data_IF_422224054826
#
_entry.id   IF_422224054826
#
_cell.length_a   1.000
_cell.length_b   1.000
_cell.length_c   1.000
_cell.angle_alpha   90.00
_cell.angle_beta   90.00
_cell.angle_gamma   90.00
#
_symmetry.space_group_name_H-M   'P 1'
#
loop_
_entity.id
_entity.type
_entity.pdbx_description
1 polymer ?
#
# COMPACT_ATOMS: atom_id res chain seq x y z
N UNK A 1 0.71 -28.07 5.34
CA UNK A 1 0.82 -27.12 4.94
C UNK A 1 0.39 -25.99 5.45
N UNK A 2 1.94 -25.16 5.10
CA UNK A 2 1.58 -23.57 6.17
C UNK A 2 0.61 -23.09 5.42
N UNK A 3 -0.63 -22.60 5.34
CA UNK A 3 -1.17 -21.56 5.07
C UNK A 3 -0.44 -20.16 5.44
N UNK A 4 0.04 -19.73 4.50
CA UNK A 4 0.58 -18.34 4.46
C UNK A 4 -0.11 -17.58 4.78
N UNK A 5 -0.37 -17.07 6.34
CA UNK A 5 -1.48 -16.29 6.25
C UNK A 5 -1.09 -14.74 6.49
N UNK A 6 -0.90 -14.00 4.60
CA UNK A 6 -0.69 -13.16 4.14
C UNK A 6 -1.17 -12.42 4.63
N UNK A 7 -1.72 -11.59 5.60
CA UNK A 7 -2.53 -10.29 5.59
C UNK A 7 -2.06 -9.32 4.56
N UNK A 8 -3.27 -8.76 3.86
CA UNK A 8 -3.12 -7.41 3.40
C UNK A 8 -2.39 -6.64 3.89
N UNK A 9 -1.62 -6.03 3.71
CA UNK A 9 -1.05 -4.55 3.87
C UNK A 9 -1.58 -3.62 3.22
N UNK A 10 -1.94 -2.20 3.85
CA UNK A 10 -2.39 -1.11 3.05
C UNK A 10 -1.60 -0.32 3.29
N UNK A 11 -0.89 0.55 2.09
CA UNK A 11 -0.25 1.54 1.71
C UNK A 11 -1.12 2.58 1.03
N UNK A 12 -0.87 3.61 1.48
CA UNK A 12 -1.52 5.24 0.98
C UNK A 12 -0.24 6.18 0.46
N UNK A 13 -0.55 6.41 -0.45
CA UNK A 13 0.33 7.44 -1.46
C UNK A 13 -0.38 8.76 -1.87
N UNK A 14 0.77 9.62 -1.79
CA UNK A 14 -0.18 10.43 -2.27
C UNK A 14 1.04 11.31 -3.45
N UNK A 15 0.49 11.29 -4.53
CA UNK A 15 0.72 11.88 -5.76
C UNK A 15 1.55 13.61 -5.83
N UNK A 16 2.39 13.90 -6.16
CA UNK A 16 2.89 14.77 -5.87
C UNK A 16 2.40 16.32 -6.95
N UNK A 17 2.27 15.27 -8.32
CA UNK A 17 2.28 15.88 -9.39
C UNK A 17 0.66 16.30 -9.66
N UNK A 18 -0.16 15.16 -9.32
CA UNK A 18 -1.31 15.63 -9.54
C UNK A 18 -2.55 15.45 -8.16
N UNK A 19 -1.84 15.56 -6.87
CA UNK A 19 -2.06 15.60 -5.70
C UNK A 19 -3.30 14.57 -5.03
N UNK A 20 -3.28 13.91 -5.84
CA UNK A 20 -4.32 12.34 -5.87
C UNK A 20 -3.73 11.47 -4.84
N UNK A 21 -4.54 11.22 -4.18
CA UNK A 21 -4.13 10.08 -2.85
C UNK A 21 -5.05 8.94 -3.02
N UNK A 22 -4.16 7.69 -3.62
CA UNK A 22 -4.47 6.28 -3.87
C UNK A 22 -4.31 5.52 -3.17
N UNK A 23 -4.81 4.12 -2.63
CA UNK A 23 -4.74 2.99 -2.15
C UNK A 23 -3.74 1.78 -2.47
N UNK A 24 -2.75 1.25 -1.65
CA UNK A 24 -2.01 0.15 -2.23
C UNK A 24 -2.30 -1.16 -1.64
N UNK A 25 -2.61 -2.44 -1.96
CA UNK A 25 -2.75 -3.48 -1.22
C UNK A 25 -2.21 -4.60 -1.82
N UNK A 26 -1.07 -4.52 -0.84
CA UNK A 26 0.04 -5.68 -1.10
C UNK A 26 0.12 -7.11 0.17
N UNK A 27 0.42 -8.45 -0.52
CA UNK A 27 0.21 -9.12 0.51
C UNK A 27 1.67 -9.09 1.32
N UNK A 28 3.13 -8.23 1.02
CA UNK A 28 3.84 -8.60 1.57
C UNK A 28 4.33 -7.11 2.07
N UNK A 29 4.79 -7.00 3.63
CA UNK A 29 5.04 -5.87 3.91
C UNK A 29 6.64 -5.32 3.62
N UNK A 30 6.71 -4.04 3.13
CA UNK A 30 7.99 -3.62 2.47
C UNK A 30 8.36 -2.55 2.95
N UNK A 31 9.22 -1.41 3.04
CA UNK A 31 9.82 -0.41 3.73
C UNK A 31 9.41 0.66 2.72
N UNK A 32 9.74 -0.09 1.26
CA UNK A 32 9.20 1.41 0.75
C UNK A 32 8.37 0.57 -0.54
N UNK A 33 7.33 1.10 -1.11
CA UNK A 33 6.62 0.74 -2.36
C UNK A 33 6.75 1.66 -3.25
N UNK A 34 7.57 1.66 -4.48
CA UNK A 34 7.28 2.49 -5.76
C UNK A 34 5.80 1.95 -6.70
N UNK A 35 4.91 3.23 -6.84
CA UNK A 35 4.12 2.73 -7.78
C UNK A 35 3.37 3.87 -8.88
N UNK A 36 2.89 3.58 -9.82
CA UNK A 36 2.13 4.28 -10.36
C UNK A 36 0.91 4.94 -10.32
N UNK A 37 0.82 6.49 -10.08
CA UNK A 37 -1.14 6.99 -9.75
C UNK A 37 -1.49 6.53 -10.54
N UNK A 38 -2.78 5.76 -10.29
CA UNK A 38 -3.84 5.72 -11.02
C UNK A 38 -4.14 6.70 -12.23
N UNK A 39 -3.98 8.27 -11.27
CA UNK A 39 -5.43 9.33 -11.98
C UNK A 39 -4.33 10.14 -12.50
N UNK A 40 -2.88 9.78 -12.60
CA UNK A 40 -1.77 10.51 -13.81
C UNK A 40 -0.97 9.78 -14.21
N UNK A 41 -0.56 8.68 -14.04
CA UNK A 41 0.39 7.48 -14.27
C UNK A 41 1.80 8.06 -14.22
N UNK A 42 2.04 9.20 -13.14
CA UNK A 42 3.28 10.03 -12.41
C UNK A 42 3.81 8.91 -11.11
N UNK A 43 5.23 8.41 -11.10
CA UNK A 43 5.67 7.42 -10.32
C UNK A 43 5.47 8.71 -9.31
N UNK A 44 5.23 7.13 -8.37
CA UNK A 44 4.62 7.61 -6.65
C UNK A 44 5.35 6.63 -5.99
N UNK A 45 5.67 7.15 -4.53
CA UNK A 45 6.41 6.35 -3.22
C UNK A 45 5.21 6.25 -2.62
N UNK A 46 4.41 5.14 -2.09
CA UNK A 46 3.45 4.56 -1.59
C UNK A 46 4.66 4.60 0.30
N UNK A 47 4.47 5.15 1.06
CA UNK A 47 4.16 5.22 2.30
C UNK A 47 3.72 4.01 3.22
N UNK A 48 3.93 3.01 3.93
CA UNK A 48 3.31 2.53 4.54
C UNK A 48 2.97 3.38 6.07
N UNK A 49 1.73 3.51 6.39
CA UNK A 49 1.64 4.55 6.96
C UNK A 49 1.40 4.05 8.52
N UNK A 50 2.42 3.05 8.94
CA UNK A 50 2.53 2.83 9.93
C UNK A 50 1.68 1.51 11.15
N UNK A 51 0.02 1.34 10.06
CA UNK A 51 -0.86 1.46 11.32
C UNK A 51 -1.92 0.01 10.24
N UNK A 52 -1.71 -0.86 11.29
CA UNK A 52 -2.68 -1.72 11.79
C UNK A 52 -2.17 -2.99 10.45
N UNK A 53 -1.85 -4.06 11.03
CA UNK A 53 -2.10 -5.14 10.89
C UNK A 53 -3.15 -5.68 10.46
N UNK A 54 -4.13 -6.15 9.44
CA UNK A 54 -5.49 -6.48 9.63
C UNK A 54 -5.57 -7.47 10.28
N UNK A 55 -5.41 -7.58 11.69
CA UNK A 55 -6.12 -8.68 12.34
C UNK A 55 -7.18 -9.04 11.84
N UNK A 56 -7.42 -9.79 10.90
CA UNK A 56 -8.90 -10.48 10.44
C UNK A 56 -9.70 -10.39 12.25
N UNK A 57 -10.85 -9.61 12.96
CA UNK A 57 -11.31 -9.95 13.87
C UNK A 57 -12.33 -11.30 13.16
N UNK A 58 -11.67 -12.50 13.85
CA UNK A 58 -13.22 -13.61 14.65
C UNK A 58 -14.05 -13.85 13.87
#
# INVERSE_FOLDING_TARGET
MPTISSTPVLYVYRCNACGHAGELRLLEQQEEITSACTSCGAEVVAEWDGGVEFTQAE
#
